data_IF_362680048457
#
_entry.id   IF_362680048457
#
_cell.length_a   1.000
_cell.length_b   1.000
_cell.length_c   1.000
_cell.angle_alpha   90.00
_cell.angle_beta   90.00
_cell.angle_gamma   90.00
#
_symmetry.space_group_name_H-M   'P 1'
#
loop_
_entity.id
_entity.type
_entity.pdbx_description
1 polymer ?
#
# COMPACT_ATOMS: atom_id res chain seq x y z
N UNK A 1 -19.66 11.75 -13.17
CA UNK A 1 -18.95 12.16 -14.53
C UNK A 1 -17.76 11.63 -14.50
N UNK A 2 -17.50 10.60 -15.50
CA UNK A 2 -16.30 9.58 -16.30
C UNK A 2 -15.28 10.75 -16.90
N UNK A 3 -13.92 10.43 -15.85
CA UNK A 3 -13.06 10.90 -16.18
C UNK A 3 -12.48 10.15 -16.51
N UNK A 4 -12.35 10.08 -18.21
CA UNK A 4 -11.40 9.29 -19.14
C UNK A 4 -9.77 9.91 -18.73
N UNK A 5 -9.09 9.16 -18.50
CA UNK A 5 -7.45 9.35 -18.30
C UNK A 5 -7.40 9.33 -20.14
N UNK A 6 -6.98 10.39 -20.88
CA UNK A 6 -6.33 10.33 -21.93
C UNK A 6 -4.61 10.14 -21.36
N UNK A 7 -4.69 8.83 -22.55
CA UNK A 7 -3.31 8.44 -22.79
C UNK A 7 -2.76 9.48 -23.72
N UNK A 8 -1.97 10.38 -23.15
CA UNK A 8 -1.41 11.08 -24.24
C UNK A 8 0.21 10.12 -25.21
N UNK A 9 -0.39 9.59 -25.54
CA UNK A 9 0.75 9.04 -26.85
C UNK A 9 1.46 10.09 -27.84
N UNK A 10 2.25 10.27 -27.26
CA UNK A 10 3.62 11.46 -28.09
C UNK A 10 3.80 10.02 -29.08
N UNK A 11 3.65 10.39 -29.89
CA UNK A 11 4.31 9.88 -31.17
C UNK A 11 5.59 10.35 -31.08
N UNK A 12 6.53 9.67 -31.12
CA UNK A 12 8.13 10.02 -31.37
C UNK A 12 8.10 10.25 -32.98
N UNK A 13 8.19 11.78 -33.59
CA UNK A 13 8.25 12.14 -34.79
C UNK A 13 9.52 10.68 -35.12
N UNK A 14 9.55 9.70 -36.21
CA UNK A 14 10.10 9.50 -36.73
C UNK A 14 11.24 10.23 -37.81
N UNK A 15 12.53 10.55 -37.20
CA UNK A 15 13.52 11.14 -38.32
C UNK A 15 14.42 10.39 -39.19
N UNK A 16 13.43 10.05 -39.88
CA UNK A 16 13.74 9.83 -41.76
C UNK A 16 15.31 10.78 -41.57
N UNK A 17 16.29 10.31 -41.29
CA UNK A 17 17.60 10.53 -41.54
C UNK A 17 17.74 10.36 -42.92
N UNK A 18 18.46 11.23 -43.48
CA UNK A 18 18.77 11.48 -45.42
C UNK A 18 20.02 10.21 -45.71
N UNK A 19 19.66 8.87 -46.28
CA UNK A 19 20.20 8.14 -47.15
C UNK A 19 21.24 8.79 -47.54
N UNK A 20 22.83 9.61 -47.49
CA UNK A 20 23.95 10.11 -48.53
C UNK A 20 24.47 8.51 -48.97
N UNK A 21 24.44 8.61 -50.29
CA UNK A 21 24.86 7.18 -50.96
C UNK A 21 26.33 7.48 -50.79
N UNK A 22 27.53 6.44 -50.53
CA UNK A 22 28.80 6.13 -50.63
C UNK A 22 29.01 4.95 -50.91
N UNK A 23 30.20 5.00 -52.34
CA UNK A 23 30.65 3.97 -53.31
C UNK A 23 30.58 2.86 -52.02
N UNK A 24 30.52 1.59 -52.22
CA UNK A 24 30.63 0.19 -52.20
C UNK A 24 32.05 -0.20 -52.15
N UNK A 25 32.51 -0.06 -50.83
CA UNK A 25 32.81 -1.23 -50.16
C UNK A 25 33.72 -0.90 -48.69
N UNK A 26 33.88 0.70 -48.51
CA UNK A 26 34.86 1.34 -47.59
C UNK A 26 33.15 2.03 -46.64
N UNK A 27 31.77 2.05 -47.71
CA UNK A 27 30.65 2.91 -47.17
C UNK A 27 30.09 1.56 -45.69
N UNK A 28 30.32 0.51 -46.50
CA UNK A 28 29.21 -0.58 -45.33
C UNK A 28 30.04 -0.89 -44.58
N UNK A 29 31.22 -0.94 -44.28
CA UNK A 29 32.06 -0.97 -43.06
C UNK A 29 31.63 0.55 -42.01
N UNK A 30 31.74 1.55 -42.76
CA UNK A 30 31.38 2.60 -41.88
C UNK A 30 30.20 2.68 -41.36
N UNK A 31 29.17 1.97 -42.36
CA UNK A 31 27.71 1.60 -42.36
C UNK A 31 27.05 1.24 -40.94
N UNK A 32 28.00 -0.36 -40.83
CA UNK A 32 28.26 -1.43 -40.02
C UNK A 32 28.35 -0.80 -38.60
N UNK A 33 29.48 -0.08 -38.69
CA UNK A 33 30.09 0.68 -37.58
C UNK A 33 29.36 1.82 -36.78
N UNK A 34 28.40 2.79 -37.70
CA UNK A 34 27.52 3.80 -37.83
C UNK A 34 26.13 3.11 -36.89
N UNK A 35 25.40 2.07 -37.67
CA UNK A 35 24.70 0.90 -37.14
C UNK A 35 25.08 0.02 -35.55
N UNK A 36 25.91 -0.34 -35.49
CA UNK A 36 26.15 -0.75 -33.83
C UNK A 36 26.81 0.25 -32.90
N UNK A 37 27.32 1.49 -33.23
CA UNK A 37 27.16 2.51 -32.31
C UNK A 37 26.11 2.99 -31.80
N UNK A 38 25.26 3.06 -32.80
CA UNK A 38 23.61 4.18 -32.80
C UNK A 38 22.90 2.66 -31.36
N UNK A 39 23.07 1.72 -31.95
CA UNK A 39 22.24 0.39 -31.22
C UNK A 39 23.01 0.55 -30.09
N UNK A 40 24.14 0.59 -29.46
CA UNK A 40 24.83 0.45 -28.47
C UNK A 40 24.83 1.91 -27.55
N UNK A 41 24.85 2.80 -28.33
CA UNK A 41 24.23 4.40 -27.87
C UNK A 41 23.01 4.01 -27.26
N UNK A 42 21.74 3.49 -27.70
CA UNK A 42 20.20 3.55 -27.81
C UNK A 42 20.19 2.83 -26.28
N UNK A 43 20.49 1.27 -26.22
CA UNK A 43 20.59 0.88 -25.04
C UNK A 43 21.36 1.14 -24.15
N UNK A 44 22.37 1.95 -24.34
CA UNK A 44 23.00 2.35 -22.81
C UNK A 44 22.26 3.55 -22.18
N UNK A 45 21.50 3.88 -22.87
CA UNK A 45 20.75 5.72 -23.01
C UNK A 45 19.15 5.05 -22.12
N UNK A 46 18.83 3.86 -22.53
CA UNK A 46 17.74 3.01 -22.17
C UNK A 46 18.01 2.72 -20.37
N UNK A 47 18.99 1.74 -20.53
CA UNK A 47 19.49 1.25 -19.27
C UNK A 47 19.67 2.00 -18.81
N UNK A 48 20.24 3.45 -18.58
CA UNK A 48 21.02 4.62 -17.84
C UNK A 48 19.54 5.12 -17.17
N UNK A 49 18.39 5.03 -18.16
CA UNK A 49 16.93 5.33 -18.17
C UNK A 49 16.26 4.28 -16.66
N UNK A 50 16.51 3.57 -17.24
CA UNK A 50 16.08 2.49 -16.39
C UNK A 50 17.06 2.28 -14.57
N UNK A 51 18.21 2.40 -15.08
CA UNK A 51 18.70 2.26 -13.39
C UNK A 51 18.11 3.60 -12.27
N UNK A 52 18.13 4.64 -13.06
CA UNK A 52 17.52 5.83 -12.18
C UNK A 52 16.70 5.49 -11.74
N UNK A 53 15.81 5.31 -12.46
CA UNK A 53 14.42 4.53 -12.08
C UNK A 53 14.34 3.55 -10.75
N UNK A 54 15.13 2.71 -11.12
CA UNK A 54 15.71 1.36 -10.08
C UNK A 54 15.98 2.09 -9.22
N UNK A 55 16.86 2.77 -8.90
CA UNK A 55 17.45 3.66 -7.78
C UNK A 55 16.52 4.24 -6.97
N UNK A 56 15.34 5.07 -7.58
CA UNK A 56 14.34 5.70 -6.74
C UNK A 56 13.82 4.46 -6.16
N UNK A 57 13.37 3.44 -6.78
CA UNK A 57 12.32 2.80 -6.43
C UNK A 57 12.66 1.50 -5.14
N UNK A 58 14.49 1.35 -5.49
CA UNK A 58 15.38 0.78 -4.14
C UNK A 58 15.26 1.51 -2.65
N UNK A 59 15.42 3.38 -3.52
CA UNK A 59 15.80 3.95 -2.05
C UNK A 59 14.51 3.99 -1.19
N UNK A 60 13.24 3.67 -1.76
CA UNK A 60 12.12 3.55 -2.01
C UNK A 60 11.97 2.62 -0.53
N UNK A 61 12.28 1.52 -0.88
CA UNK A 61 12.36 -0.03 0.31
C UNK A 61 13.33 0.12 0.97
N UNK A 62 14.27 1.19 0.97
CA UNK A 62 15.30 0.79 1.88
C UNK A 62 14.82 1.43 3.05
N UNK A 63 15.49 0.31 4.27
CA UNK A 63 15.22 0.51 5.41
C UNK A 63 15.86 1.30 6.50
N UNK A 64 16.86 2.15 5.85
CA UNK A 64 17.59 3.03 6.85
C UNK A 64 17.02 4.87 6.39
N UNK A 65 17.36 5.06 7.95
CA UNK A 65 16.91 6.48 8.23
C UNK A 65 17.35 7.81 7.70
N UNK A 66 18.52 7.63 6.41
CA UNK A 66 19.24 8.14 5.96
C UNK A 66 19.05 9.16 4.63
N UNK A 67 17.88 8.34 4.22
CA UNK A 67 17.26 8.94 2.84
C UNK A 67 15.93 9.42 3.11
N UNK A 68 16.13 10.46 2.57
CA UNK A 68 14.80 11.73 2.94
C UNK A 68 13.25 11.34 2.49
N UNK A 69 13.26 10.06 1.47
CA UNK A 69 11.94 9.86 0.57
C UNK A 69 11.94 8.26 0.63
N UNK A 70 11.87 7.78 1.83
CA UNK A 70 11.95 5.99 1.53
C UNK A 70 10.05 5.95 2.23
N UNK A 71 9.91 4.72 2.02
CA UNK A 71 7.95 4.50 2.42
C UNK A 71 7.58 5.34 3.59
N UNK A 72 8.71 4.73 4.69
CA UNK A 72 8.53 5.18 6.41
C UNK A 72 8.36 6.13 6.53
N UNK A 73 9.28 7.48 5.88
CA UNK A 73 9.29 9.00 5.72
C UNK A 73 8.13 9.59 5.68
N UNK A 74 7.03 9.27 4.68
CA UNK A 74 5.55 9.29 4.31
C UNK A 74 4.43 9.18 5.20
N UNK A 75 4.72 7.78 6.21
CA UNK A 75 3.84 7.37 6.60
C UNK A 75 3.73 7.06 8.22
N UNK A 76 5.21 6.93 8.78
CA UNK A 76 5.86 6.50 9.79
C UNK A 76 5.47 7.06 10.93
N UNK A 77 5.19 8.07 10.68
CA UNK A 77 4.64 9.27 11.95
C UNK A 77 2.83 8.98 12.47
N UNK A 78 2.14 9.32 11.26
CA UNK A 78 1.32 8.94 11.05
C UNK A 78 0.71 7.63 11.65
N UNK A 79 1.27 6.51 11.09
CA UNK A 79 0.98 5.54 11.31
C UNK A 79 1.14 4.70 13.05
N UNK A 80 2.07 5.30 13.09
CA UNK A 80 2.37 5.21 14.47
C UNK A 80 1.29 5.61 15.54
N UNK A 81 1.18 7.02 15.66
CA UNK A 81 0.20 7.36 16.01
C UNK A 81 -1.46 6.41 15.76
N UNK A 82 -2.13 6.48 14.65
CA UNK A 82 -2.98 5.23 14.35
C UNK A 82 -2.85 4.20 15.02
N UNK A 83 -1.91 3.63 14.93
CA UNK A 83 -1.36 2.06 15.41
C UNK A 83 -1.63 2.45 16.77
N UNK A 84 -1.33 3.13 17.54
CA UNK A 84 -1.38 3.04 19.03
C UNK A 84 -2.46 3.21 19.50
N UNK A 85 -3.87 4.26 18.52
CA UNK A 85 -5.36 4.43 19.15
C UNK A 85 -5.56 3.10 18.53
N UNK A 86 -5.48 2.32 17.07
CA UNK A 86 -5.99 1.31 17.42
C UNK A 86 -5.82 -0.54 17.83
N UNK A 87 -4.82 -0.43 18.32
CA UNK A 87 -4.41 -1.57 19.01
C UNK A 87 -4.51 -1.30 20.39
N UNK A 88 -5.00 -0.01 21.50
CA UNK A 88 -5.32 0.07 22.44
C UNK A 88 -7.02 -0.28 22.62
N UNK A 89 -7.49 0.02 21.33
CA UNK A 89 -8.89 -0.74 21.10
C UNK A 89 -8.69 -2.51 21.46
N UNK A 90 -8.27 -2.69 20.22
CA UNK A 90 -7.48 -4.41 19.99
C UNK A 90 -7.59 -4.62 21.12
N UNK A 91 -6.98 -4.61 22.56
CA UNK A 91 -6.58 -5.10 23.42
C UNK A 91 -7.50 -4.87 24.55
N UNK A 92 -8.23 -3.84 24.34
CA UNK A 92 -9.04 -3.82 25.71
C UNK A 92 -10.14 -4.41 25.20
N UNK A 93 -10.76 -4.32 24.29
CA UNK A 93 -12.03 -4.62 23.68
C UNK A 93 -11.81 -6.12 22.97
N UNK A 94 -11.27 -6.06 21.50
CA UNK A 94 -11.11 -7.27 20.89
C UNK A 94 -10.66 -8.75 21.20
N UNK A 95 -9.44 -8.41 22.41
CA UNK A 95 -8.95 -9.76 22.76
C UNK A 95 -8.74 -9.49 24.07
N UNK A 96 -9.70 -8.78 24.76
CA UNK A 96 -9.72 -8.68 25.91
C UNK A 96 -11.01 -10.11 25.80
N UNK A 97 -10.97 -10.89 26.86
CA UNK A 97 -12.04 -12.63 26.14
C UNK A 97 -12.85 -11.76 27.48
N UNK A 98 -13.00 -11.58 28.27
CA UNK A 98 -14.29 -10.81 28.91
C UNK A 98 -15.22 -10.10 28.23
N UNK A 99 -14.93 -9.09 27.84
CA UNK A 99 -15.52 -7.91 27.51
C UNK A 99 -15.74 -8.38 25.56
N UNK A 100 -14.96 -9.50 25.29
CA UNK A 100 -15.43 -9.97 24.24
C UNK A 100 -16.54 -10.80 24.30
N UNK A 101 -17.11 -11.71 25.17
CA UNK A 101 -17.92 -12.82 25.32
C UNK A 101 -19.23 -11.95 25.73
N UNK A 102 -19.05 -10.58 26.14
CA UNK A 102 -20.43 -10.26 26.62
C UNK A 102 -20.63 -9.07 25.21
N UNK A 103 -19.93 -8.81 24.51
CA UNK A 103 -20.12 -8.41 23.51
C UNK A 103 -20.39 -9.06 21.77
N UNK A 104 -20.21 -10.43 21.88
CA UNK A 104 -20.83 -11.27 20.98
C UNK A 104 -22.10 -11.50 21.76
N UNK A 105 -22.96 -11.45 22.73
CA UNK A 105 -24.52 -11.41 23.53
C UNK A 105 -25.38 -10.93 22.23
N UNK A 106 -26.20 -11.55 21.81
CA UNK A 106 -27.65 -10.97 21.13
C UNK A 106 -27.82 -9.77 21.86
N UNK A 107 -28.47 -9.17 21.56
CA UNK A 107 -29.14 -7.39 21.67
C UNK A 107 -29.88 -7.58 23.36
N UNK A 108 -30.60 -8.53 22.98
CA UNK A 108 -31.38 -9.13 24.02
C UNK A 108 -31.60 -9.78 25.27
N UNK A 109 -29.82 -10.29 24.84
CA UNK A 109 -29.05 -10.98 26.52
C UNK A 109 -28.27 -10.01 26.96
N UNK A 110 -27.77 -8.53 26.41
CA UNK A 110 -27.05 -7.95 26.58
C UNK A 110 -27.93 -5.99 27.82
N UNK A 111 -27.65 -5.91 28.32
CA UNK A 111 -28.23 -4.43 28.67
C UNK A 111 -26.83 -3.19 28.80
N UNK A 112 -27.22 -2.27 28.75
CA UNK A 112 -26.60 -0.84 29.44
C UNK A 112 -26.71 0.31 30.04
N UNK A 113 -26.27 0.59 30.72
CA UNK A 113 -26.80 1.07 32.39
C UNK A 113 -25.62 1.41 32.87
N UNK A 114 -26.47 1.61 34.27
CA UNK A 114 -25.41 2.10 35.90
C UNK A 114 -25.71 1.24 37.26
N UNK A 115 -24.81 1.60 37.37
CA UNK A 115 -25.60 0.70 38.58
C UNK A 115 -25.88 1.78 40.04
N UNK A 116 -26.80 1.40 40.95
CA UNK A 116 -27.47 2.42 42.03
C UNK A 116 -27.45 1.53 43.21
N UNK A 117 -27.04 1.88 44.18
CA UNK A 117 -27.43 0.84 45.41
C UNK A 117 -27.24 -0.75 44.71
N UNK A 118 -25.78 -1.00 44.19
CA UNK A 118 -25.72 -2.90 43.73
C UNK A 118 -26.88 -3.43 42.98
N UNK A 119 -27.58 -2.12 42.79
CA UNK A 119 -29.12 -2.67 41.24
C UNK A 119 -28.60 -1.92 40.24
N UNK A 120 -28.65 -2.54 39.27
CA UNK A 120 -28.61 -2.32 37.43
C UNK A 120 -30.17 -1.44 37.10
N UNK A 121 -29.66 -0.07 36.68
CA UNK A 121 -30.72 0.78 36.28
C UNK A 121 -30.66 0.72 34.73
N UNK A 122 -30.88 0.04 33.84
CA UNK A 122 -31.39 0.11 32.39
C UNK A 122 -31.30 1.41 31.81
N UNK A 123 -30.84 1.80 31.13
CA UNK A 123 -30.14 2.72 30.20
C UNK A 123 -30.74 2.61 28.20
N UNK A 124 -31.13 1.06 28.45
CA UNK A 124 -31.54 0.81 26.86
C UNK A 124 -31.74 1.62 26.30
N UNK A 125 -33.01 2.10 26.24
CA UNK A 125 -34.20 2.76 25.23
C UNK A 125 -32.89 4.55 25.34
N UNK A 126 -31.93 4.72 25.84
CA UNK A 126 -31.61 5.99 25.38
C UNK A 126 -29.77 5.41 24.70
N UNK A 127 -29.47 4.35 25.59
CA UNK A 127 -28.03 4.08 25.11
C UNK A 127 -28.07 2.73 23.88
N UNK A 128 -29.23 2.42 22.83
CA UNK A 128 -29.71 1.16 22.19
C UNK A 128 -28.61 1.33 21.38
N UNK A 129 -28.33 2.77 20.41
CA UNK A 129 -27.39 2.68 19.53
C UNK A 129 -26.09 2.13 20.04
N UNK A 130 -25.81 2.61 21.20
CA UNK A 130 -24.30 2.10 21.85
C UNK A 130 -24.14 0.49 21.73
N UNK A 131 -25.37 0.02 22.53
CA UNK A 131 -25.41 -1.62 22.08
C UNK A 131 -25.09 -2.12 21.20
N UNK A 132 -25.67 -1.62 19.82
CA UNK A 132 -25.84 -2.29 18.56
C UNK A 132 -24.06 -1.86 17.44
N UNK A 133 -23.69 -0.85 18.15
CA UNK A 133 -22.19 -0.10 17.75
C UNK A 133 -21.39 -1.51 18.29
N UNK A 134 -21.78 -1.60 19.48
CA UNK A 134 -20.47 -2.13 19.97
C UNK A 134 -20.58 -4.13 20.27
N UNK A 135 -21.79 -3.72 19.45
CA UNK A 135 -21.90 -5.47 18.92
C UNK A 135 -21.38 -6.19 17.92
N UNK A 136 -20.59 -7.32 18.33
CA UNK A 136 -19.74 -8.37 18.08
C UNK A 136 -20.49 -9.71 17.62
N UNK A 137 -21.90 -9.96 18.00
CA UNK A 137 -22.24 -10.85 17.49
C UNK A 137 -22.86 -11.00 15.72
N UNK A 138 -22.66 -12.35 14.96
CA UNK A 138 -22.36 -11.92 13.21
C UNK A 138 -23.32 -11.44 12.84
N UNK A 139 -24.72 -10.78 13.11
CA UNK A 139 -25.86 -10.27 12.63
C UNK A 139 -25.29 -8.82 12.46
N UNK A 140 -24.83 -8.32 13.53
CA UNK A 140 -24.35 -7.00 13.67
C UNK A 140 -22.96 -6.17 13.76
N UNK A 141 -22.84 -7.01 13.20
CA UNK A 141 -20.93 -6.88 13.11
C UNK A 141 -20.34 -6.41 11.96
N UNK A 142 -21.30 -6.47 10.66
CA UNK A 142 -20.96 -6.56 9.41
C UNK A 142 -20.39 -5.27 9.02
N UNK A 143 -21.37 -4.02 10.32
CA UNK A 143 -20.99 -2.66 9.18
C UNK A 143 -21.00 -1.44 10.43
N UNK A 144 -20.88 -2.22 11.81
CA UNK A 144 -21.31 -1.16 12.96
C UNK A 144 -19.41 -0.42 12.88
N UNK A 145 -19.57 -0.18 14.65
CA UNK A 145 -18.34 0.68 15.04
C UNK A 145 -17.23 -0.30 15.14
N UNK A 146 -17.85 -1.44 15.97
CA UNK A 146 -16.68 -2.27 16.27
C UNK A 146 -16.03 -3.06 14.89
N UNK A 147 -16.33 -3.45 13.92
CA UNK A 147 -15.94 -4.13 12.74
C UNK A 147 -14.82 -2.78 11.91
N UNK A 148 -15.81 -1.60 12.32
CA UNK A 148 -14.96 -0.54 11.93
C UNK A 148 -13.53 -0.77 12.20
N UNK A 149 -13.99 -0.23 13.34
CA UNK A 149 -12.24 0.00 14.18
C UNK A 149 -11.66 -1.30 14.30
N UNK A 150 -12.06 -2.73 14.16
CA UNK A 150 -10.95 -3.81 13.91
C UNK A 150 -10.50 -3.79 12.64
N UNK A 151 -11.11 -3.62 11.56
CA UNK A 151 -10.92 -3.28 10.31
C UNK A 151 -9.37 -2.19 10.10
N UNK A 152 -9.92 -1.13 10.90
CA UNK A 152 -8.68 -0.30 11.73
C UNK A 152 -7.57 -0.52 11.65
N UNK A 153 -7.82 -1.53 13.00
CA UNK A 153 -6.67 -2.33 13.36
C UNK A 153 -6.16 -2.93 12.53
N UNK A 154 -6.44 -4.13 12.04
CA UNK A 154 -6.10 -5.34 10.93
C UNK A 154 -5.03 -4.18 9.76
N UNK A 155 -5.75 -3.28 9.09
CA UNK A 155 -4.85 -2.61 8.25
C UNK A 155 -3.82 -1.79 8.73
N UNK A 156 -3.86 -1.23 9.99
CA UNK A 156 -2.57 -0.21 10.45
C UNK A 156 -1.50 -1.84 10.35
N UNK A 157 -1.71 -2.77 10.73
CA UNK A 157 -0.87 -4.01 11.27
C UNK A 157 -0.55 -4.35 9.93
N UNK A 158 -1.56 -4.34 8.73
CA UNK A 158 -0.91 -4.87 7.22
C UNK A 158 0.30 -3.97 6.66
N UNK A 159 0.11 -2.40 6.39
CA UNK A 159 0.33 -1.63 5.75
C UNK A 159 1.62 -1.75 6.58
N UNK A 160 2.63 -1.96 7.60
CA UNK A 160 3.70 -1.60 8.39
C UNK A 160 4.25 -3.19 7.79
N UNK A 161 3.51 -4.70 7.84
CA UNK A 161 4.10 -5.51 7.52
C UNK A 161 4.75 -5.89 6.06
N UNK A 162 3.71 -4.75 5.41
CA UNK A 162 3.56 -5.23 3.64
C UNK A 162 4.94 -4.24 3.22
N UNK A 163 5.39 -3.33 3.90
CA UNK A 163 6.18 -2.10 3.83
C UNK A 163 7.66 -2.67 4.12
N UNK A 164 7.87 -3.97 5.29
CA UNK A 164 8.85 -4.71 6.17
C UNK A 164 9.03 -5.63 5.03
N UNK A 165 7.98 -6.58 4.59
CA UNK A 165 8.32 -7.82 4.00
C UNK A 165 8.83 -7.33 2.27
N UNK A 166 8.24 -6.03 1.69
CA UNK A 166 8.07 -5.90 0.28
C UNK A 166 9.92 -5.43 0.62
N UNK A 167 10.53 -4.53 1.51
CA UNK A 167 11.72 -3.88 1.62
C UNK A 167 12.82 -5.33 1.76
N UNK A 168 12.71 -6.34 2.05
CA UNK A 168 13.51 -7.37 2.64
C UNK A 168 13.38 -8.27 1.08
N UNK A 169 12.20 -8.28 0.26
CA UNK A 169 12.26 -9.21 -0.46
C UNK A 169 12.72 -8.31 -1.71
N UNK A 170 12.83 -7.20 -1.69
CA UNK A 170 12.64 -6.22 -3.20
C UNK A 170 13.82 -6.63 -4.00
N UNK A 171 14.74 -7.25 -3.43
CA UNK A 171 16.39 -7.47 -4.05
C UNK A 171 16.02 -8.31 -5.06
N UNK A 172 15.11 -9.71 -4.61
CA UNK A 172 14.72 -10.72 -5.16
C UNK A 172 13.40 -10.70 -6.23
N UNK A 173 12.67 -9.39 -6.61
CA UNK A 173 11.81 -9.01 -7.47
C UNK A 173 12.54 -8.72 -8.75
N UNK A 174 11.46 -9.14 -9.83
CA UNK A 174 11.69 -9.43 -11.32
C UNK A 174 12.30 -7.97 -11.68
N UNK A 175 12.14 -6.75 -11.17
CA UNK A 175 12.71 -5.10 -11.41
C UNK A 175 14.30 -5.35 -10.89
N UNK A 176 14.91 -5.94 -9.98
CA UNK A 176 16.07 -6.15 -9.12
C UNK A 176 16.35 -6.95 -10.62
N UNK A 177 16.17 -8.23 -10.76
CA UNK A 177 16.49 -9.52 -11.56
C UNK A 177 17.03 -8.84 -13.07
N UNK A 178 16.00 -7.95 -13.49
CA UNK A 178 16.10 -7.08 -14.85
C UNK A 178 17.75 -6.42 -14.76
N UNK A 179 17.31 -5.81 -13.85
CA UNK A 179 18.94 -4.78 -13.64
C UNK A 179 19.85 -5.61 -13.42
N UNK A 180 19.90 -6.31 -13.13
CA UNK A 180 21.16 -7.46 -12.72
C UNK A 180 21.69 -8.21 -13.81
N UNK A 181 20.75 -8.64 -15.01
CA UNK A 181 21.47 -9.08 -16.45
C UNK A 181 22.33 -8.34 -16.63
N UNK A 182 22.55 -6.94 -16.76
CA UNK A 182 23.36 -6.00 -17.22
C UNK A 182 24.62 -6.08 -16.45
N UNK A 183 24.97 -6.70 -15.40
CA UNK A 183 26.02 -7.26 -14.70
C UNK A 183 26.40 -8.77 -14.82
N UNK A 184 25.87 -9.75 -15.29
CA UNK A 184 26.41 -10.63 -15.56
C UNK A 184 27.68 -10.81 -16.09
N UNK A 185 28.62 -11.59 -15.76
CA UNK A 185 29.20 -11.55 -16.36
C UNK A 185 29.98 -12.97 -17.76
N UNK A 186 28.30 -13.86 -16.78
CA UNK A 186 28.31 -15.09 -18.20
C UNK A 186 28.74 -15.57 -19.28
N UNK A 187 27.40 -14.12 -20.07
CA UNK A 187 27.28 -13.50 -21.51
C UNK A 187 29.06 -13.02 -21.93
N UNK A 188 29.48 -12.56 -21.22
CA UNK A 188 30.94 -11.08 -21.70
C UNK A 188 30.22 -9.98 -21.50
N UNK A 189 31.28 -9.26 -20.53
CA UNK A 189 30.93 -7.88 -20.26
C UNK A 189 31.02 -6.96 -21.20
N UNK A 190 30.69 -7.16 -23.10
CA UNK A 190 30.65 -6.05 -23.75
C UNK A 190 29.02 -6.26 -24.34
N UNK A 191 28.42 -5.91 -23.20
CA UNK A 191 26.78 -5.77 -23.46
C UNK A 191 26.56 -4.24 -24.69
N UNK A 192 25.91 -4.01 -25.27
CA UNK A 192 24.66 -5.27 -25.93
C UNK A 192 25.53 -5.89 -26.97
N UNK A 193 26.51 -5.74 -27.82
CA UNK A 193 27.14 -6.24 -28.71
C UNK A 193 27.89 -7.58 -28.56
N UNK A 194 28.49 -7.90 -27.30
CA UNK A 194 29.37 -9.14 -26.86
C UNK A 194 30.69 -9.42 -27.96
N UNK A 195 31.03 -8.43 -28.58
CA UNK A 195 32.35 -8.59 -29.50
C UNK A 195 33.36 -9.32 -28.74
N UNK A 196 33.78 -9.42 -27.63
CA UNK A 196 34.44 -9.51 -27.02
C UNK A 196 34.31 -11.47 -26.52
N UNK A 197 33.44 -12.17 -26.95
CA UNK A 197 33.02 -13.44 -27.17
C UNK A 197 32.62 -14.29 -28.40
N UNK A 198 33.17 -15.55 -27.72
CA UNK A 198 33.26 -16.50 -28.89
C UNK A 198 31.69 -16.65 -30.18
N UNK A 199 30.66 -16.19 -29.47
CA UNK A 199 29.42 -16.41 -30.20
C UNK A 199 28.59 -15.12 -30.14
N UNK A 200 29.48 -13.62 -30.39
CA UNK A 200 28.43 -12.27 -29.98
C UNK A 200 26.69 -12.77 -30.32
N UNK A 201 26.45 -13.05 -31.37
CA UNK A 201 25.01 -13.23 -32.07
C UNK A 201 24.03 -14.17 -31.04
N UNK A 202 24.77 -15.21 -30.40
CA UNK A 202 24.18 -16.11 -29.54
C UNK A 202 24.17 -15.97 -28.34
N UNK A 203 25.02 -15.01 -27.97
CA UNK A 203 24.99 -14.01 -26.69
C UNK A 203 24.12 -12.56 -26.97
N UNK A 204 23.49 -12.49 -27.86
CA UNK A 204 22.83 -11.23 -27.82
C UNK A 204 21.47 -11.81 -27.84
N UNK A 205 21.33 -12.76 -28.54
CA UNK A 205 19.99 -13.89 -28.13
C UNK A 205 19.84 -14.14 -27.09
N UNK A 206 20.62 -15.07 -26.13
CA UNK A 206 19.94 -15.37 -25.10
C UNK A 206 20.40 -13.89 -24.11
N UNK A 207 21.10 -13.13 -24.05
CA UNK A 207 20.55 -11.73 -23.29
C UNK A 207 19.01 -11.23 -23.73
N UNK A 208 18.97 -11.14 -24.45
CA UNK A 208 17.35 -10.95 -24.90
C UNK A 208 16.44 -11.37 -24.26
N UNK A 209 16.58 -13.19 -24.61
CA UNK A 209 15.79 -14.09 -24.08
C UNK A 209 15.16 -14.03 -22.34
N UNK A 210 16.69 -13.98 -21.78
CA UNK A 210 16.57 -13.67 -20.94
C UNK A 210 15.83 -12.37 -20.18
N UNK A 211 16.42 -11.20 -20.71
CA UNK A 211 15.50 -9.81 -20.61
C UNK A 211 14.42 -10.23 -20.44
N UNK A 212 13.44 -10.79 -21.73
CA UNK A 212 12.17 -11.07 -22.39
C UNK A 212 11.37 -12.68 -20.60
N UNK A 213 11.81 -13.21 -20.58
CA UNK A 213 11.43 -14.24 -19.74
C UNK A 213 11.32 -13.27 -18.49
N UNK A 214 12.41 -12.56 -17.69
CA UNK A 214 12.07 -11.59 -16.66
C UNK A 214 10.96 -10.44 -16.96
N UNK A 215 10.92 -10.10 -18.07
CA UNK A 215 10.12 -8.70 -18.26
C UNK A 215 8.28 -9.40 -18.39
N UNK A 216 8.32 -11.03 -18.63
CA UNK A 216 7.15 -11.69 -18.85
C UNK A 216 6.61 -11.68 -17.06
N UNK A 217 7.23 -11.68 -16.08
CA UNK A 217 6.92 -11.15 -15.03
C UNK A 217 6.62 -10.47 -13.95
N UNK A 218 7.06 -9.13 -14.95
CA UNK A 218 6.88 -7.58 -14.29
C UNK A 218 5.36 -7.56 -14.25
N UNK A 219 4.18 -7.81 -15.35
CA UNK A 219 3.18 -7.89 -14.90
C UNK A 219 2.53 -7.90 -13.77
N UNK A 220 3.01 -9.46 -13.73
CA UNK A 220 2.16 -10.11 -12.65
C UNK A 220 2.66 -9.50 -11.02
N UNK A 221 3.75 -9.31 -10.91
CA UNK A 221 4.43 -8.63 -9.98
C UNK A 221 4.15 -7.45 -9.42
N UNK A 222 3.84 -6.21 -10.53
CA UNK A 222 3.37 -5.36 -10.67
C UNK A 222 1.91 -5.28 -9.53
N UNK A 223 0.89 -6.11 -10.26
CA UNK A 223 -0.56 -5.86 -9.95
C UNK A 223 -0.60 -7.12 -8.42
N UNK A 224 0.75 -8.06 -8.42
CA UNK A 224 0.08 -8.36 -7.08
C UNK A 224 0.88 -7.68 -5.66
N UNK A 225 1.83 -6.83 -6.21
CA UNK A 225 2.70 -6.33 -4.99
C UNK A 225 2.73 -4.42 -4.91
N UNK A 226 2.58 -3.96 -6.24
CA UNK A 226 2.58 -2.15 -6.18
C UNK A 226 1.35 -1.74 -6.20
N UNK A 227 0.57 -1.91 -7.82
CA UNK A 227 -0.86 -2.06 -7.87
C UNK A 227 -1.77 -2.80 -8.35
N UNK A 228 -3.17 -2.96 -7.91
CA UNK A 228 -3.68 -3.59 -8.67
C UNK A 228 -4.84 -2.73 -8.88
N UNK A 229 -5.29 -2.34 -10.32
CA UNK A 229 -6.05 -1.36 -10.49
C UNK A 229 -7.65 -2.10 -10.67
N UNK A 230 -7.65 -3.30 -10.77
CA UNK A 230 -9.07 -4.57 -10.73
C UNK A 230 -9.62 -4.34 -9.83
N UNK A 231 -9.01 -3.99 -8.44
CA UNK A 231 -9.06 -4.33 -6.85
C UNK A 231 -9.62 -2.75 -6.44
N UNK A 232 -11.08 -2.55 -6.21
CA UNK A 232 -11.51 -1.38 -6.02
C UNK A 232 -11.64 -1.54 -4.22
N UNK A 233 -12.00 -2.33 -3.69
CA UNK A 233 -11.59 -2.51 -2.25
C UNK A 233 -11.03 -3.11 -1.64
N UNK A 234 -10.68 -3.22 -0.35
CA UNK A 234 -10.14 -4.16 0.62
C UNK A 234 -10.89 -5.09 0.95
N UNK A 235 -10.55 -6.27 0.55
CA UNK A 235 -10.68 -7.58 1.34
C UNK A 235 -10.04 -7.84 2.64
N UNK A 236 -11.46 -7.29 4.07
CA UNK A 236 -10.85 -7.37 5.42
C UNK A 236 -10.36 -8.69 5.63
N UNK A 237 -10.77 -9.56 5.36
CA UNK A 237 -10.56 -11.61 5.38
C UNK A 237 -9.43 -11.64 4.96
N UNK A 238 -8.81 -11.05 4.19
CA UNK A 238 -7.30 -11.92 3.50
C UNK A 238 -6.24 -10.67 4.19
N UNK A 239 -6.75 -9.76 4.81
CA UNK A 239 -5.55 -8.90 5.92
C UNK A 239 -4.81 -9.96 6.88
N UNK A 240 -3.34 -9.65 6.41
CA UNK A 240 -2.46 -10.16 7.42
C UNK A 240 -1.73 -11.34 6.52
N UNK A 241 -1.10 -12.61 6.80
CA UNK A 241 -0.65 -13.24 6.54
C UNK A 241 -1.81 -14.35 5.79
N UNK A 242 -1.80 -14.69 4.75
CA UNK A 242 -2.62 -15.41 3.78
C UNK A 242 -1.68 -16.40 3.21
N UNK A 243 -2.55 -17.40 3.13
CA UNK A 243 -2.44 -18.57 2.19
C UNK A 243 -2.43 -18.22 0.82
N UNK A 244 -1.66 -18.36 0.00
CA UNK A 244 -1.81 -18.20 -1.03
C UNK A 244 -1.58 -19.49 -2.26
N UNK A 245 -2.79 -19.29 -3.18
CA UNK A 245 -3.07 -20.44 -4.35
C UNK A 245 -2.09 -21.67 -4.60
N UNK A 246 -0.63 -21.16 -4.50
CA UNK A 246 0.88 -21.93 -4.44
C UNK A 246 1.01 -22.34 -3.22
N UNK A 247 0.53 -22.22 -2.07
CA UNK A 247 1.03 -22.97 -1.15
C UNK A 247 1.82 -21.98 -0.31
N UNK A 248 2.53 -20.77 -0.97
CA UNK A 248 3.55 -19.62 -0.32
C UNK A 248 2.36 -18.75 0.28
N UNK A 249 3.24 -18.10 1.61
CA UNK A 249 2.05 -17.20 2.48
C UNK A 249 2.50 -15.65 2.19
N UNK A 250 1.91 -15.02 1.67
CA UNK A 250 2.27 -13.43 1.56
C UNK A 250 0.59 -12.40 1.64
N UNK A 251 1.10 -11.50 1.40
CA UNK A 251 0.25 -10.01 1.95
C UNK A 251 -0.83 -10.75 0.28
N UNK A 252 -2.13 -9.97 0.48
CA UNK A 252 -3.04 -10.43 -0.60
C UNK A 252 -3.55 -9.18 -1.37
N UNK A 253 -2.92 -7.99 -0.82
CA UNK A 253 -3.33 -6.89 -1.71
C UNK A 253 -2.01 -6.36 -1.77
N UNK A 254 -2.20 -4.92 -2.73
CA UNK A 254 -1.05 -4.18 -3.70
C UNK A 254 -0.79 -3.56 -2.37
N UNK A 255 0.52 -2.87 -2.48
CA UNK A 255 1.04 -1.30 -1.49
C UNK A 255 -0.04 0.14 -1.97
N UNK A 256 -0.02 -0.09 -3.33
CA UNK A 256 -0.94 1.37 -3.26
C UNK A 256 -2.61 1.22 -3.02
N UNK A 257 -2.97 -0.25 -3.35
CA UNK A 257 -4.81 -0.15 -2.84
C UNK A 257 -4.45 0.12 -1.13
N UNK A 258 -3.49 -0.48 -0.75
CA UNK A 258 -3.74 -0.44 1.03
C UNK A 258 -3.56 1.27 1.25
N UNK A 259 -2.67 1.53 0.72
CA UNK A 259 -2.30 3.03 0.91
C UNK A 259 -3.32 4.08 0.58
N UNK A 260 -4.51 3.47 -0.15
CA UNK A 260 -5.45 4.25 -0.54
C UNK A 260 -6.47 3.73 0.65
N UNK A 261 -6.53 3.05 1.14
CA UNK A 261 -7.49 2.54 2.33
C UNK A 261 -6.97 3.57 3.61
N UNK A 262 -5.66 3.13 3.87
CA UNK A 262 -5.13 3.45 5.40
C UNK A 262 -5.46 5.49 5.23
N UNK A 263 -5.13 5.72 4.49
CA UNK A 263 -5.20 6.94 3.63
C UNK A 263 -6.82 7.59 3.79
N UNK A 264 -7.37 6.84 3.58
CA UNK A 264 -9.01 7.31 4.03
C UNK A 264 -9.53 7.29 4.97
N UNK A 265 -9.15 6.52 5.93
CA UNK A 265 -8.90 6.04 7.25
C UNK A 265 -7.99 7.16 8.48
N UNK A 266 -7.10 8.01 7.97
CA UNK A 266 -6.19 8.20 8.80
C UNK A 266 -6.14 9.84 8.32
N UNK A 267 -5.91 9.78 6.81
CA UNK A 267 -5.52 11.37 6.66
C UNK A 267 -6.87 12.83 7.01
N UNK A 268 -6.23 13.57 7.50
CA UNK A 268 -6.79 15.24 7.57
C UNK A 268 -6.04 15.98 6.76
N UNK A 269 -6.31 17.09 6.11
CA UNK A 269 -5.49 17.80 5.22
C UNK A 269 -5.99 19.04 5.05
N UNK A 270 -5.68 20.25 4.87
CA UNK A 270 -5.82 21.68 4.19
C UNK A 270 -6.14 21.65 2.71
N UNK A 271 -7.15 21.94 2.27
CA UNK A 271 -7.43 22.68 1.33
C UNK A 271 -8.62 23.61 0.68
N UNK A 272 -7.60 24.79 0.22
CA UNK A 272 -8.62 26.43 0.29
C UNK A 272 -9.10 26.79 1.47
N UNK A 273 -7.65 26.96 2.60
CA UNK A 273 -8.20 26.82 4.19
C UNK A 273 -9.27 26.51 4.59
N UNK A 274 -10.13 24.64 3.74
CA UNK A 274 -10.97 24.15 4.58
C UNK A 274 -10.50 22.68 5.31
N UNK A 275 -10.87 22.25 6.33
CA UNK A 275 -10.53 20.70 6.46
C UNK A 275 -10.69 19.64 5.42
N UNK A 276 -10.37 19.21 4.99
CA UNK A 276 -10.86 17.35 4.19
C UNK A 276 -10.36 16.93 5.10
N UNK A 277 -11.88 16.03 5.27
CA UNK A 277 -11.47 14.42 6.02
C UNK A 277 -12.46 13.72 5.23
N UNK A 278 -12.15 12.16 4.66
CA UNK A 278 -13.00 11.33 4.04
C UNK A 278 -14.08 10.96 5.30
N UNK A 279 -15.06 10.48 4.87
CA UNK A 279 -16.19 9.97 5.65
C UNK A 279 -15.67 8.94 6.17
N UNK A 280 -15.04 8.09 5.71
CA UNK A 280 -14.17 6.62 6.22
C UNK A 280 -13.51 6.74 7.48
N UNK A 281 -13.11 8.24 7.57
CA UNK A 281 -11.80 8.74 8.41
C UNK A 281 -12.39 7.63 9.80
N UNK A 282 -11.68 6.70 10.74
CA UNK A 282 -11.65 6.41 11.73
C UNK A 282 -11.16 6.97 12.77
N UNK A 283 -10.48 8.07 12.65
CA UNK A 283 -10.27 9.38 13.90
C UNK A 283 -11.41 9.98 14.09
N UNK A 284 -12.01 10.35 12.91
CA UNK A 284 -13.28 11.48 12.73
C UNK A 284 -14.40 10.32 13.86
N UNK A 285 -14.60 9.06 13.09
CA UNK A 285 -15.38 8.13 13.93
C UNK A 285 -15.28 8.03 15.35
N UNK A 286 -14.19 8.35 15.72
CA UNK A 286 -13.88 7.91 17.30
C UNK A 286 -14.16 9.13 17.88
N UNK A 287 -13.57 10.02 17.51
CA UNK A 287 -14.49 11.65 17.91
C UNK A 287 -15.61 11.65 18.16
N UNK A 288 -16.23 11.59 17.11
CA UNK A 288 -17.83 11.70 17.12
C UNK A 288 -18.44 10.81 18.61
N UNK A 289 -18.03 8.60 18.24
CA UNK A 289 -18.56 8.18 19.15
C UNK A 289 -17.99 8.78 21.01
N UNK A 290 -17.35 9.47 21.18
CA UNK A 290 -16.70 10.07 22.29
C UNK A 290 -17.83 11.54 22.66
N UNK A 291 -18.16 12.21 21.84
CA UNK A 291 -19.71 13.46 21.89
C UNK A 291 -20.13 12.91 22.08
N UNK A 292 -20.60 11.77 21.06
CA UNK A 292 -22.29 11.30 21.14
C UNK A 292 -22.51 10.47 22.85
N UNK A 293 -21.39 9.88 22.96
CA UNK A 293 -21.28 9.00 24.41
C UNK A 293 -21.44 10.46 25.87
N UNK A 294 -20.57 11.68 25.51
CA UNK A 294 -20.76 12.67 26.16
C UNK A 294 -22.71 13.39 26.45
N UNK A 295 -22.95 13.50 25.07
CA UNK A 295 -24.18 13.91 25.32
C UNK A 295 -25.10 13.52 25.58
N UNK A 296 -25.11 12.13 25.55
CA UNK A 296 -26.22 10.99 25.87
C UNK A 296 -26.25 11.18 27.64
N UNK A 297 -25.03 10.97 27.95
CA UNK A 297 -24.40 10.39 29.57
C UNK A 297 -24.36 11.77 30.15
N UNK A 298 -24.96 13.01 30.36
CA UNK A 298 -24.86 14.68 31.08
C UNK A 298 -24.91 14.42 32.47
N UNK A 299 -25.38 13.40 33.32
CA UNK A 299 -25.01 12.83 34.66
C UNK A 299 -24.35 12.19 35.31
N UNK A 300 -22.87 12.28 34.18
CA UNK A 300 -21.65 11.49 34.51
C UNK A 300 -21.31 10.70 35.03
N UNK A 301 -22.78 9.57 34.60
CA UNK A 301 -22.90 7.99 35.64
C UNK A 301 -21.68 7.14 35.02
N UNK A 302 -21.10 6.54 35.42
CA UNK A 302 -20.23 5.23 35.16
C UNK A 302 -21.08 4.25 34.08
N UNK A 303 -20.97 4.46 33.05
CA UNK A 303 -22.07 3.46 31.96
C UNK A 303 -21.32 2.30 32.10
N UNK A 304 -22.14 0.84 32.10
CA UNK A 304 -21.85 -0.72 31.98
C UNK A 304 -22.44 -0.89 30.55
N UNK A 305 -21.64 -2.08 30.12
CA UNK A 305 -22.79 -2.93 29.36
C UNK A 305 -22.90 -4.58 29.65
N UNK A 306 -23.58 -4.95 30.42
CA UNK A 306 -23.71 -6.36 31.23
C UNK A 306 -24.34 -7.30 30.48
N UNK A 307 -24.04 -8.39 30.55
CA UNK A 307 -25.12 -10.03 30.04
C UNK A 307 -26.42 -9.79 31.36
N UNK A 308 -27.16 -10.41 30.80
CA UNK A 308 -28.33 -10.05 32.03
C UNK A 308 -28.65 -11.27 32.58
N UNK A 309 -27.98 -12.18 32.33
CA UNK A 309 -28.05 -13.56 33.10
C UNK A 309 -27.31 -13.63 34.20
N UNK A 310 -25.79 -12.50 34.18
CA UNK A 310 -24.91 -11.85 35.95
C UNK A 310 -24.01 -10.76 35.40
N UNK A 311 -24.81 -9.73 36.25
CA UNK A 311 -24.53 -8.98 35.99
C UNK A 311 -22.62 -8.45 36.21
N UNK A 312 -22.17 -9.15 37.29
CA UNK A 312 -20.39 -9.03 37.44
C UNK A 312 -19.81 -9.50 36.13
N UNK A 313 -20.59 -9.87 34.84
CA UNK A 313 -20.44 -9.93 33.77
C UNK A 313 -20.41 -8.63 33.36
N UNK A 314 -19.56 -7.59 33.52
CA UNK A 314 -19.84 -6.48 32.93
C UNK A 314 -18.50 -5.67 32.27
N UNK A 315 -18.90 -5.03 31.50
CA UNK A 315 -17.86 -3.98 30.45
C UNK A 315 -18.39 -2.51 31.26
N UNK A 316 -17.00 -1.61 31.46
CA UNK A 316 -16.96 -0.53 31.77
C UNK A 316 -16.89 0.45 31.05
N UNK A 317 -17.61 0.79 30.29
CA UNK A 317 -18.09 1.16 28.70
C UNK A 317 -17.09 3.12 29.01
N UNK A 318 -17.62 3.61 30.17
CA UNK A 318 -17.40 5.07 30.64
C UNK A 318 -15.61 4.81 30.37
N UNK A 319 -14.97 3.91 31.44
CA UNK A 319 -13.72 3.89 31.79
C UNK A 319 -12.88 3.80 30.71
N UNK A 320 -13.48 2.74 30.29
CA UNK A 320 -12.67 2.44 28.58
C UNK A 320 -12.66 3.75 27.30
N UNK A 321 -14.01 4.20 27.21
CA UNK A 321 -13.57 5.77 26.61
C UNK A 321 -13.00 6.81 27.23
N UNK A 322 -12.97 7.00 27.98
CA UNK A 322 -12.25 8.01 29.15
C UNK A 322 -10.84 7.68 28.83
N UNK A 323 -10.47 6.67 29.02
CA UNK A 323 -9.02 6.19 28.67
C UNK A 323 -8.25 6.06 27.53
N UNK A 324 -9.89 5.96 26.75
CA UNK A 324 -9.06 5.76 24.94
C UNK A 324 -9.29 7.03 24.57
N UNK A 325 -10.29 7.96 25.10
CA UNK A 325 -10.04 9.64 24.48
C UNK A 325 -8.79 10.00 24.87
N UNK A 326 -8.35 9.94 26.51
CA UNK A 326 -7.45 10.65 26.59
C UNK A 326 -5.97 9.90 25.85
N UNK A 327 -6.05 8.56 25.11
CA UNK A 327 -5.08 8.21 23.90
C UNK A 327 -5.32 8.54 22.92
N UNK A 328 -6.24 9.37 22.51
CA UNK A 328 -6.27 9.71 21.38
C UNK A 328 -6.03 10.91 21.13
N UNK A 329 -6.31 12.13 22.15
CA UNK A 329 -5.48 13.17 22.73
C UNK A 329 -4.54 13.50 22.30
N UNK A 330 -3.45 12.28 23.24
CA UNK A 330 -1.82 12.21 23.14
C UNK A 330 -1.42 11.88 22.10
N UNK A 331 -2.25 11.23 21.48
CA UNK A 331 -1.77 10.61 19.74
C UNK A 331 -2.39 11.36 18.74
N UNK A 332 -2.57 11.93 18.66
CA UNK A 332 -3.78 12.85 18.08
C UNK A 332 -2.43 13.28 16.36
N UNK A 333 -3.20 12.87 15.62
CA UNK A 333 -2.80 12.63 13.92
C UNK A 333 -3.09 14.15 13.42
N UNK A 334 -1.56 14.95 13.09
CA UNK A 334 -1.55 16.10 12.62
C UNK A 334 -2.30 16.41 11.43
N UNK A 335 -3.28 17.45 11.33
CA UNK A 335 -3.66 18.03 10.04
C UNK A 335 -2.71 18.69 9.23
N UNK A 336 -2.54 17.81 7.91
CA UNK A 336 -1.44 17.84 7.10
C UNK A 336 -1.98 19.19 6.51
N UNK A 337 -0.51 20.16 5.94
CA UNK A 337 -0.96 21.52 5.05
C UNK A 337 -1.47 21.10 3.81
N UNK A 338 -1.52 19.94 3.17
CA UNK A 338 -2.01 19.36 1.91
C UNK A 338 -2.43 17.83 1.90
N UNK A 339 -2.52 17.19 0.48
CA UNK A 339 -2.30 15.79 0.31
C UNK A 339 -0.95 15.41 -0.24
N UNK A 340 -0.19 16.64 -0.18
CA UNK A 340 1.30 15.73 -0.67
C UNK A 340 2.05 14.36 -0.49
N UNK A 341 1.95 14.23 0.54
CA UNK A 341 2.86 12.79 1.41
C UNK A 341 1.55 11.89 0.55
N UNK A 342 0.54 11.98 0.41
CA UNK A 342 -0.28 11.14 -0.09
C UNK A 342 0.47 11.12 -1.71
N UNK A 343 0.30 11.95 -2.67
CA UNK A 343 0.69 12.00 -3.65
C UNK A 343 2.21 11.54 -4.26
N UNK A 344 2.96 12.04 -3.25
CA UNK A 344 4.65 11.58 -3.27
C UNK A 344 4.42 10.01 -3.16
N UNK A 345 4.14 9.46 -1.88
CA UNK A 345 4.55 8.33 -2.07
C UNK A 345 3.82 7.04 -2.96
N UNK A 346 2.54 7.61 -3.60
CA UNK A 346 2.20 7.10 -4.97
C UNK A 346 3.25 7.47 -6.24
N UNK A 347 3.59 8.46 -6.59
CA UNK A 347 4.28 9.18 -7.49
C UNK A 347 5.66 8.42 -7.12
N UNK A 348 6.50 7.91 -5.94
CA UNK A 348 7.48 7.20 -5.84
C UNK A 348 7.60 5.87 -6.22
N UNK A 349 6.80 5.72 -5.64
CA UNK A 349 6.71 4.17 -6.39
C UNK A 349 6.21 3.60 -7.77
N UNK A 350 4.70 4.14 -8.33
CA UNK A 350 3.82 3.75 -9.37
C UNK A 350 5.38 4.22 -10.24
N UNK A 351 5.52 5.52 -10.59
CA UNK A 351 5.57 6.43 -11.46
C UNK A 351 7.20 5.52 -12.03
N UNK A 352 8.14 5.55 -10.97
CA UNK A 352 9.42 4.92 -10.90
C UNK A 352 8.87 3.41 -11.41
N UNK A 353 7.81 2.27 -11.15
CA UNK A 353 8.01 1.20 -11.56
C UNK A 353 7.27 1.11 -13.01
N UNK A 354 6.38 1.73 -13.12
CA UNK A 354 5.74 2.22 -14.57
C UNK A 354 6.70 2.63 -15.68
N UNK A 355 7.88 3.53 -15.53
CA UNK A 355 9.06 3.90 -16.26
C UNK A 355 9.68 2.32 -16.49
N UNK A 356 10.02 2.06 -15.18
CA UNK A 356 10.91 0.64 -15.48
C UNK A 356 10.45 -0.09 -16.31
N UNK A 357 8.99 -0.54 -16.37
CA UNK A 357 8.18 -1.68 -17.26
C UNK A 357 8.41 -0.99 -18.76
N UNK A 358 7.73 0.20 -18.67
CA UNK A 358 8.11 0.91 -20.20
C UNK A 358 8.97 0.49 -20.62
N UNK A 359 10.62 1.27 -19.90
CA UNK A 359 11.99 1.02 -20.68
C UNK A 359 12.57 -0.27 -20.37
N UNK A 360 12.20 -1.21 -19.82
CA UNK A 360 12.41 -2.74 -20.01
C UNK A 360 12.09 -3.14 -21.53
N UNK A 361 10.39 -3.05 -21.60
CA UNK A 361 10.13 -3.16 -23.03
C UNK A 361 10.37 -2.60 -24.18
N UNK A 362 11.27 -1.33 -24.10
CA UNK A 362 12.05 -0.76 -25.11
C UNK A 362 13.29 -1.42 -25.58
N UNK A 363 14.11 -1.65 -24.44
CA UNK A 363 15.21 -2.28 -24.51
C UNK A 363 15.45 -3.93 -25.28
N UNK A 364 14.25 -4.21 -24.79
CA UNK A 364 13.76 -5.62 -25.55
C UNK A 364 13.44 -5.76 -26.80
N UNK A 365 12.76 -4.34 -27.42
CA UNK A 365 12.12 -4.27 -28.53
C UNK A 365 13.81 -3.65 -29.70
N UNK A 366 13.89 -2.92 -28.72
CA UNK A 366 15.38 -2.47 -29.19
C UNK A 366 16.24 -3.55 -29.79
N UNK A 367 16.57 -4.72 -28.57
CA UNK A 367 17.54 -5.96 -29.12
C UNK A 367 16.97 -6.95 -30.35
N UNK A 368 15.58 -6.96 -29.97
CA UNK A 368 14.89 -7.71 -31.14
C UNK A 368 15.16 -7.13 -32.59
N UNK A 369 15.06 -5.47 -32.54
CA UNK A 369 15.11 -5.15 -34.00
C UNK A 369 16.60 -5.18 -34.31
N UNK A 370 17.28 -5.60 -33.63
CA UNK A 370 19.00 -5.31 -33.88
C UNK A 370 19.35 -6.86 -34.89
N UNK A 371 18.90 -7.71 -34.32
CA UNK A 371 18.85 -9.10 -34.51
C UNK A 371 18.71 -9.52 -36.02
N UNK A 372 17.30 -8.73 -36.11
CA UNK A 372 16.23 -8.60 -37.40
C UNK A 372 17.10 -8.25 -38.44
#
# INVERSE_FOLDING_TARGET
MKNKIKLFLTFSSISLLPLLAFSCQSSFYDLTRVLEANYSNEIHKLFSQYKVNYEKFSDFFALSDNSKENAFSYFYNRWFKANKISSYFAANVLNNSKVNTILMLSDENKDIGYFENNTFISLKNTFNAFLTDFSMNEIDYTNNFMSKMNRFWMLNNEMKDIINDDARAYSNWSFSEFYNQFFNSDLGNDYPLFKNTDNPSENREIFNDRLNDIFNRFNNEYKAKIFNEDIKNIDYSKLGFSLQADGTYGHSHALINLWNEWNSMTLVYYKDKEIVTDKNNRLKIIKDLFSDFKSLNKDNKTIYIIDKNDDKKNFNLSNFLISWEDLVKNNNIEIEKNNNSFNNFKKHLLDSSNNMISIAKRIINTIKNYNN
#
